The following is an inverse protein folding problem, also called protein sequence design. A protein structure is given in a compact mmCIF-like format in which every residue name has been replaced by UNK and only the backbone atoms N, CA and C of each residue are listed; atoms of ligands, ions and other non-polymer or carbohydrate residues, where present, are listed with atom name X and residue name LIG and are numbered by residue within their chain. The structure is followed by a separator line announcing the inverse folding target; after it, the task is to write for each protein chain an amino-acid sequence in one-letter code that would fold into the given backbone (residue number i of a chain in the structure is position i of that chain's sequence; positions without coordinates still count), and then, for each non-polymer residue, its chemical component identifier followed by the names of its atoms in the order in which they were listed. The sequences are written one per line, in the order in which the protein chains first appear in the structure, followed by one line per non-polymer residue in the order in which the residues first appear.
data_IF_016140588268
#
_entry.id   IF_016140588268
#
_cell.length_a   1.000
_cell.length_b   1.000
_cell.length_c   1.000
_cell.angle_alpha   90.00
_cell.angle_beta   90.00
_cell.angle_gamma   90.00
#
_symmetry.space_group_name_H-M   'P 1'
#
loop_
_entity.id
_entity.type
_entity.pdbx_description
1 polymer ?
#
# COMPACT_ATOMS: atom_id res chain seq x y z
N UNK A 1 13.18 0.56 14.64
CA UNK A 1 11.88 0.41 14.36
C UNK A 1 10.99 0.14 15.57
N UNK A 2 10.55 1.21 16.13
CA UNK A 2 9.83 1.20 17.57
C UNK A 2 8.37 2.06 17.63
N UNK A 3 8.14 1.90 16.57
CA UNK A 3 6.78 2.40 16.57
C UNK A 3 5.41 1.67 15.29
N UNK A 4 4.52 0.85 15.75
CA UNK A 4 4.00 0.07 15.27
C UNK A 4 2.52 -0.01 15.40
N UNK A 5 1.16 0.58 14.55
CA UNK A 5 0.56 1.34 15.19
C UNK A 5 -1.07 0.15 14.46
N UNK A 6 -1.39 -0.37 14.76
CA UNK A 6 -2.63 -1.34 14.62
C UNK A 6 -3.89 -0.40 14.68
N UNK A 7 -4.86 -0.44 14.15
CA UNK A 7 -5.68 -0.03 14.35
C UNK A 7 -7.23 -0.45 13.78
N UNK A 8 -8.11 -0.79 14.81
CA UNK A 8 -9.42 -1.67 14.76
C UNK A 8 -10.56 -1.09 13.74
N UNK A 9 -10.94 -1.61 12.36
CA UNK A 9 -12.10 -1.20 11.61
C UNK A 9 -11.46 -0.39 10.61
N UNK A 10 -12.68 0.31 9.29
CA UNK A 10 -12.02 0.98 8.65
C UNK A 10 -12.18 2.42 9.00
N UNK A 11 -11.11 3.14 8.08
CA UNK A 11 -11.31 4.62 8.63
C UNK A 11 -11.45 5.52 7.21
N UNK A 12 -11.81 6.71 7.28
CA UNK A 12 -11.53 7.61 6.23
C UNK A 12 -10.49 8.15 5.58
N UNK A 13 -9.87 7.75 4.50
CA UNK A 13 -8.80 8.09 3.75
C UNK A 13 -8.50 9.01 3.94
N UNK A 14 -9.02 10.16 3.65
CA UNK A 14 -8.86 12.12 3.80
C UNK A 14 -7.94 12.09 5.49
N UNK A 15 -8.65 11.71 6.49
CA UNK A 15 -7.85 11.59 7.93
C UNK A 15 -6.84 10.48 7.96
N UNK A 16 -6.60 9.71 7.30
CA UNK A 16 -5.64 8.80 7.62
C UNK A 16 -4.27 9.34 6.76
N UNK A 17 -4.34 10.51 5.12
CA UNK A 17 -3.71 10.31 4.57
C UNK A 17 -3.34 11.77 5.67
N UNK A 18 -3.48 12.22 6.43
CA UNK A 18 -3.29 13.79 7.33
C UNK A 18 -2.41 12.85 8.35
N UNK A 19 -2.39 11.54 8.86
CA UNK A 19 -1.95 11.32 9.92
C UNK A 19 -0.51 10.80 9.35
N UNK A 20 -0.83 9.69 8.17
CA UNK A 20 0.60 9.60 7.02
C UNK A 20 2.04 10.96 6.77
N UNK A 21 1.18 11.79 6.33
CA UNK A 21 1.53 13.17 6.33
C UNK A 21 2.34 14.10 7.49
N UNK A 22 1.37 13.78 8.82
CA UNK A 22 2.41 14.34 9.92
C UNK A 22 4.07 13.12 10.59
N UNK A 23 3.17 11.42 10.47
CA UNK A 23 4.26 10.53 11.04
C UNK A 23 5.46 10.87 9.71
N UNK A 24 5.10 11.44 8.31
CA UNK A 24 6.59 11.43 7.39
C UNK A 24 7.37 12.59 8.06
N UNK A 25 6.49 13.60 8.12
CA UNK A 25 6.99 15.18 8.83
C UNK A 25 8.40 14.52 10.40
N UNK A 26 7.59 13.79 11.36
CA UNK A 26 8.51 13.51 12.25
C UNK A 26 9.45 12.03 12.39
N UNK A 27 9.67 11.69 11.24
CA UNK A 27 10.31 10.86 10.63
C UNK A 27 11.35 11.47 10.08
N UNK A 28 10.72 12.36 8.73
CA UNK A 28 12.00 13.03 8.48
C UNK A 28 12.92 13.92 9.06
N UNK A 29 12.13 14.80 10.30
CA UNK A 29 12.93 15.28 11.20
C UNK A 29 13.63 14.20 12.39
N UNK A 30 13.64 13.57 12.12
CA UNK A 30 14.78 12.01 13.41
C UNK A 30 13.68 12.50 14.51
N UNK A 31 12.49 12.71 14.86
CA UNK A 31 11.67 12.47 16.25
C UNK A 31 11.17 10.76 16.14
N UNK A 32 11.30 10.34 15.05
CA UNK A 32 10.60 8.80 14.90
C UNK A 32 11.42 8.28 13.89
N UNK A 33 12.26 7.06 14.28
CA UNK A 33 13.00 6.27 13.51
C UNK A 33 12.29 5.72 12.40
N UNK A 34 10.71 5.19 12.49
CA UNK A 34 9.85 5.30 11.09
C UNK A 34 8.50 4.70 12.34
N UNK A 35 7.49 4.82 11.18
CA UNK A 35 6.34 4.41 11.57
C UNK A 35 5.16 2.94 10.56
N UNK A 36 4.65 1.87 11.18
CA UNK A 36 4.07 1.39 10.03
C UNK A 36 2.55 1.39 10.70
N UNK A 37 1.85 1.35 10.12
CA UNK A 37 -0.07 1.51 9.82
C UNK A 37 -0.55 0.49 9.56
N UNK A 38 -1.11 -0.54 10.10
CA UNK A 38 -2.35 -1.35 9.45
C UNK A 38 -3.60 -0.98 10.24
N UNK A 39 -4.46 -0.86 9.01
CA UNK A 39 -5.91 -0.76 9.12
C UNK A 39 -6.48 -1.08 7.78
N UNK A 40 -8.04 -0.81 7.79
CA UNK A 40 -8.29 -0.97 6.80
C UNK A 40 -9.53 0.54 6.06
N UNK A 41 -10.32 1.05 5.18
CA UNK A 41 -10.41 2.12 4.96
C UNK A 41 -11.91 1.27 4.34
N UNK A 42 -12.81 2.92 4.40
CA UNK A 42 -13.94 2.73 3.99
C UNK A 42 -14.18 2.94 2.21
N UNK A 43 -14.82 2.41 1.96
CA UNK A 43 -15.20 2.14 0.30
C UNK A 43 -14.40 3.40 -0.34
N UNK A 44 -13.59 3.24 -0.82
CA UNK A 44 -12.71 4.75 -1.89
C UNK A 44 -11.85 4.12 -2.80
N UNK A 45 -12.12 4.80 -4.14
CA UNK A 45 -11.41 5.16 -5.04
C UNK A 45 -10.07 5.81 -5.52
N UNK A 46 -8.77 5.46 -5.09
CA UNK A 46 -7.74 6.25 -5.14
C UNK A 46 -7.28 6.64 -7.07
N UNK A 47 -6.73 7.50 -6.59
CA UNK A 47 -5.70 7.42 -8.39
C UNK A 47 -4.15 7.73 -8.17
N UNK A 48 -3.13 7.42 -8.14
CA UNK A 48 -2.12 7.84 -8.26
C UNK A 48 -1.19 8.69 -9.60
N UNK A 49 -0.26 8.93 -9.21
CA UNK A 49 0.66 9.72 -10.62
C UNK A 49 0.68 9.73 -12.03
N UNK A 50 0.84 7.87 -12.01
CA UNK A 50 0.76 7.55 -13.64
C UNK A 50 -0.68 7.32 -13.86
N UNK A 51 -0.99 8.34 -14.70
CA UNK A 51 -1.90 8.70 -15.02
C UNK A 51 -2.15 7.44 -16.55
N UNK A 52 -2.90 6.73 -16.22
CA UNK A 52 -4.40 6.01 -17.61
C UNK A 52 -4.33 6.99 -18.31
N UNK A 53 -4.04 6.72 -19.78
CA UNK A 53 -3.91 8.23 -20.93
C UNK A 53 -5.17 8.80 -20.96
N UNK A 54 -6.22 8.56 -19.82
CA UNK A 54 -7.32 9.29 -19.96
C UNK A 54 -8.05 9.48 -18.85
N UNK A 55 -8.78 10.10 -18.97
CA UNK A 55 -9.79 10.70 -17.83
C UNK A 55 -10.93 9.28 -17.62
N UNK A 56 -10.32 8.06 -17.19
CA UNK A 56 -11.06 6.78 -16.99
C UNK A 56 -12.27 7.86 -16.06
N UNK A 57 -13.21 8.20 -16.46
CA UNK A 57 -14.37 7.84 -15.89
C UNK A 57 -15.45 6.78 -15.37
N UNK A 58 -14.81 6.23 -14.20
CA UNK A 58 -16.00 5.14 -13.25
C UNK A 58 -17.47 5.52 -13.02
N UNK A 59 -17.58 6.10 -13.13
CA UNK A 59 -18.97 6.79 -12.49
C UNK A 59 -18.82 7.15 -10.82
N UNK A 60 -17.53 6.90 -10.42
CA UNK A 60 -17.20 7.48 -9.16
C UNK A 60 -16.68 8.34 -8.66
N UNK A 61 -16.49 8.65 -7.74
CA UNK A 61 -15.49 9.96 -6.96
C UNK A 61 -13.85 9.34 -6.68
N UNK A 62 -13.33 10.09 -6.98
CA UNK A 62 -12.12 9.30 -7.65
C UNK A 62 -11.10 10.76 -6.89
N UNK A 63 -10.42 10.14 -5.40
CA UNK A 63 -8.94 10.84 -5.17
C UNK A 63 -8.11 10.69 -5.66
N UNK A 64 -7.25 11.71 -6.04
CA UNK A 64 -5.96 12.33 -6.51
C UNK A 64 -4.67 12.37 -5.42
N UNK A 65 -3.94 11.10 -5.62
CA UNK A 65 -3.05 11.21 -4.45
C UNK A 65 -1.60 11.22 -5.27
N UNK A 66 -0.49 11.00 -4.44
CA UNK A 66 0.83 11.25 -4.69
C UNK A 66 1.58 9.70 -4.58
N UNK A 67 1.05 8.84 -4.49
CA UNK A 67 1.58 7.72 -4.99
C UNK A 67 1.93 7.37 -6.29
N UNK A 68 3.10 6.50 -6.78
CA UNK A 68 2.59 5.28 -8.15
C UNK A 68 1.83 4.96 -8.36
N UNK A 69 1.40 4.06 -9.59
CA UNK A 69 0.39 3.56 -10.20
C UNK A 69 -0.98 4.20 -10.97
N UNK A 70 -1.72 3.48 -11.16
CA UNK A 70 -3.31 4.38 -11.56
C UNK A 70 -4.17 4.21 -10.60
N UNK A 71 -5.35 3.54 -11.25
CA UNK A 71 -6.53 3.72 -9.96
C UNK A 71 -6.43 2.46 -9.37
N UNK A 72 -6.80 2.40 -8.20
CA UNK A 72 -7.00 1.48 -6.87
C UNK A 72 -8.51 1.79 -6.01
N UNK A 73 -9.01 0.60 -5.61
CA UNK A 73 -9.70 0.82 -4.71
C UNK A 73 -9.80 0.18 -2.98
N UNK A 74 -10.22 0.63 -2.44
CA UNK A 74 -9.74 0.18 -1.02
C UNK A 74 -11.32 0.38 -0.43
N UNK A 75 -11.58 -0.72 0.47
CA UNK A 75 -12.98 -1.22 0.93
C UNK A 75 -12.49 -2.21 2.32
N UNK A 76 -13.69 -2.13 3.11
CA UNK A 76 -13.91 -2.95 4.57
C UNK A 76 -13.23 -4.34 4.06
N UNK A 77 -12.44 -5.30 4.85
CA UNK A 77 -11.79 -6.48 4.54
C UNK A 77 -10.60 -6.61 3.89
N UNK A 78 -10.23 -5.29 3.00
CA UNK A 78 -8.98 -4.98 2.49
C UNK A 78 -8.10 -4.69 3.39
N UNK A 79 -6.73 -5.12 3.89
CA UNK A 79 -6.04 -5.14 5.18
C UNK A 79 -4.83 -3.82 4.19
N UNK A 80 -5.06 -2.59 4.80
CA UNK A 80 -4.00 -1.54 4.08
C UNK A 80 -2.71 -1.20 4.79
N UNK A 81 -1.66 -1.59 4.14
CA UNK A 81 -0.37 -1.41 5.44
C UNK A 81 0.33 -0.23 4.61
N UNK A 82 0.60 1.22 5.70
CA UNK A 82 1.43 2.06 4.88
C UNK A 82 2.98 1.84 5.85
N UNK A 83 3.85 1.99 5.52
CA UNK A 83 5.37 1.78 5.63
C UNK A 83 5.69 3.22 5.55
N UNK A 84 5.91 4.45 6.96
CA UNK A 84 6.72 5.21 6.58
C UNK A 84 8.27 5.70 7.41
N UNK A 85 8.77 5.27 6.43
CA UNK A 85 10.21 5.16 6.71
C UNK A 85 11.05 6.15 6.18
N UNK A 86 12.50 6.40 6.54
CA UNK A 86 13.53 6.99 6.15
C UNK A 86 14.82 6.02 5.62
N UNK A 87 14.50 5.68 4.15
CA UNK A 87 14.97 4.83 3.25
C UNK A 87 16.41 5.30 2.79
N UNK A 88 17.05 6.66 3.29
CA UNK A 88 18.01 6.98 3.05
C UNK A 88 19.41 6.57 4.44
N UNK A 89 18.73 6.94 5.86
CA UNK A 89 19.06 6.13 6.83
C UNK A 89 19.36 4.36 6.57
N UNK A 90 18.28 4.08 6.29
CA UNK A 90 18.02 2.52 5.70
C UNK A 90 19.06 2.19 4.68
N UNK A 91 19.95 2.98 3.89
CA UNK A 91 20.38 2.50 2.73
C UNK A 91 19.76 2.41 2.15
N UNK A 92 18.75 1.93 1.58
CA UNK A 92 17.94 0.91 0.95
C UNK A 92 17.16 2.04 0.11
N UNK A 93 16.84 1.71 -1.19
CA UNK A 93 15.98 2.30 -2.34
C UNK A 93 14.86 1.89 -2.31
N UNK A 94 13.60 2.85 -3.31
CA UNK A 94 12.45 2.23 -3.07
C UNK A 94 12.12 1.15 -3.82
N UNK A 95 13.25 0.34 -5.14
CA UNK A 95 12.99 -1.02 -5.40
C UNK A 95 12.97 -2.21 -4.21
N UNK A 96 14.09 -1.89 -3.65
CA UNK A 96 14.89 -3.27 -2.70
C UNK A 96 13.57 -2.78 -1.47
N UNK A 97 12.71 -1.82 -0.96
CA UNK A 97 11.55 -1.80 -0.42
C UNK A 97 10.59 -2.28 -0.82
N UNK A 98 10.54 -2.05 -1.83
CA UNK A 98 9.04 -2.84 -2.51
C UNK A 98 9.36 -4.48 -2.77
N UNK A 99 10.64 -4.87 -3.13
CA UNK A 99 10.88 -6.33 -3.34
C UNK A 99 10.90 -7.08 -2.27
N UNK A 100 11.38 -6.27 -1.11
CA UNK A 100 10.99 -6.76 0.34
C UNK A 100 9.39 -6.83 1.04
N UNK A 101 8.42 -6.00 0.52
CA UNK A 101 7.88 -6.03 1.25
C UNK A 101 6.81 -7.35 -0.15
N UNK A 102 7.34 -7.83 -1.67
CA UNK A 102 6.80 -8.79 -2.17
C UNK A 102 7.11 -9.89 -1.40
N UNK A 103 8.08 -10.42 -1.16
CA UNK A 103 8.54 -11.64 -0.80
C UNK A 103 7.86 -11.88 0.33
N UNK A 104 7.54 -10.94 1.40
CA UNK A 104 7.04 -11.20 2.85
C UNK A 104 5.88 -11.19 2.34
N UNK A 105 4.73 -10.89 1.06
CA UNK A 105 3.32 -11.37 1.05
C UNK A 105 3.81 -12.36 0.17
N UNK A 106 4.81 -13.12 -0.32
CA UNK A 106 4.72 -14.54 -0.93
C UNK A 106 5.22 -15.75 0.10
N UNK A 107 5.79 -15.50 0.77
CA UNK A 107 5.99 -16.02 1.87
C UNK A 107 5.07 -16.61 2.63
N UNK A 108 3.66 -15.20 2.79
CA UNK A 108 2.52 -15.21 3.81
C UNK A 108 1.85 -16.28 3.03
N UNK A 109 1.57 -16.19 2.00
CA UNK A 109 0.81 -16.70 1.09
C UNK A 109 1.44 -18.69 1.08
N UNK A 110 2.77 -18.44 0.30
CA UNK A 110 3.04 -20.12 0.82
C UNK A 110 2.47 -20.94 1.83
N UNK A 111 2.58 -20.32 2.75
CA UNK A 111 2.59 -20.57 4.41
C UNK A 111 0.44 -20.84 4.57
N UNK A 112 0.04 -20.26 4.13
CA UNK A 112 -1.53 -20.64 3.89
C UNK A 112 -2.10 -21.28 2.40
N UNK A 113 -1.18 -21.99 1.86
CA UNK A 113 -1.29 -22.88 0.88
C UNK A 113 -2.11 -22.50 -0.03
N UNK A 114 -1.45 -20.70 -0.70
CA UNK A 114 -2.41 -20.14 -1.66
C UNK A 114 -0.79 -20.27 -2.83
N UNK A 115 -1.26 -20.72 -4.24
CA UNK A 115 -0.17 -20.56 -4.87
C UNK A 115 -0.18 -19.17 -5.49
N UNK A 116 0.67 -18.53 -6.03
CA UNK A 116 1.12 -17.41 -6.45
C UNK A 116 1.99 -17.63 -8.00
N UNK A 117 1.55 -16.15 -8.40
CA UNK A 117 2.25 -16.19 -9.58
C UNK A 117 2.52 -14.34 -10.23
N UNK A 118 3.85 -14.16 -10.57
CA UNK A 118 4.05 -12.95 -10.40
C UNK A 118 4.32 -12.56 -12.18
N UNK A 119 3.55 -11.42 -12.30
CA UNK A 119 3.48 -10.86 -13.66
C UNK A 119 3.97 -9.46 -14.22
N UNK A 120 3.92 -8.35 -12.77
CA UNK A 120 5.01 -7.33 -13.20
C UNK A 120 4.93 -6.80 -11.91
N UNK A 121 5.88 -5.53 -12.11
CA UNK A 121 6.41 -4.93 -10.70
C UNK A 121 5.00 -4.53 -9.88
N UNK A 122 4.64 -5.09 -9.13
CA UNK A 122 3.85 -4.35 -7.93
C UNK A 122 2.50 -5.45 -7.87
N UNK A 123 2.53 -6.60 -8.45
CA UNK A 123 0.96 -7.13 -8.71
C UNK A 123 1.29 -9.03 -8.09
N UNK A 124 1.10 -9.41 -7.01
CA UNK A 124 0.69 -10.57 -6.96
C UNK A 124 -0.40 -11.78 -7.43
N UNK A 125 -0.47 -12.38 -7.66
CA UNK A 125 -1.34 -12.97 -8.26
C UNK A 125 -1.81 -14.33 -7.49
N UNK A 126 -2.80 -14.62 -7.68
CA UNK A 126 -3.06 -15.97 -6.92
C UNK A 126 -3.23 -17.11 -8.32
N UNK A 127 -2.30 -18.18 -8.16
CA UNK A 127 -2.58 -19.03 -8.85
C UNK A 127 -3.52 -20.39 -9.39
N UNK A 128 -4.14 -20.48 -10.39
CA UNK A 128 -5.24 -21.15 -10.38
C UNK A 128 -6.43 -20.74 -11.81
N UNK A 129 -7.18 -20.84 -11.79
CA UNK A 129 -8.34 -20.98 -12.78
C UNK A 129 -8.56 -18.99 -12.52
N UNK A 130 -8.29 -18.08 -13.55
CA UNK A 130 -8.14 -16.63 -13.69
C UNK A 130 -6.86 -15.99 -13.06
N UNK A 131 -6.21 -15.69 -13.64
CA UNK A 131 -4.96 -14.91 -12.53
C UNK A 131 -5.23 -13.73 -12.33
N UNK A 132 -5.69 -13.77 -10.95
CA UNK A 132 -6.18 -12.44 -9.90
C UNK A 132 -5.41 -11.97 -9.27
N UNK A 133 -5.18 -11.06 -9.00
CA UNK A 133 -4.66 -9.97 -8.18
C UNK A 133 -5.01 -9.93 -6.47
N UNK A 134 -4.00 -10.44 -5.87
CA UNK A 134 -4.04 -10.30 -4.67
C UNK A 134 -3.96 -9.47 -3.71
N UNK A 135 -2.61 -8.60 -4.12
CA UNK A 135 -2.31 -7.04 -3.20
C UNK A 135 -1.63 -6.46 -4.72
N UNK A 136 -1.80 -4.80 -4.13
CA UNK A 136 -1.60 -3.80 -4.71
C UNK A 136 -0.58 -3.14 -4.33
N UNK A 137 0.59 -2.71 -4.57
CA UNK A 137 1.66 -1.69 -3.45
C UNK A 137 2.10 -0.59 -4.62
#
# INVERSE_FOLDING_TARGET
MKSFYSINGPLDYDKVLIIQKKLNKMVNGGELEGAVLIMEHFPVYTCGIHKDKGEIDIGYEIRKVERGGGITFHCDGQIVIYFIMNLKEMKINVKELIETIHLSIITFLIEVGIDWAWETWGKILESGLENRKICST
#
